data_IF_618952355311
#
_entry.id   IF_618952355311
#
_cell.length_a   1.000
_cell.length_b   1.000
_cell.length_c   1.000
_cell.angle_alpha   90.00
_cell.angle_beta   90.00
_cell.angle_gamma   90.00
#
_symmetry.space_group_name_H-M   'P 1'
#
loop_
_entity.id
_entity.type
_entity.pdbx_description
1 polymer ?
#
# COMPACT_ATOMS: atom_id res chain seq x y z
N UNK A 1 5.73 12.70 -5.01
CA UNK A 1 6.20 11.90 -5.56
C UNK A 1 7.63 11.30 -3.90
N UNK A 2 7.97 10.32 -3.86
CA UNK A 2 8.75 9.77 -2.52
C UNK A 2 10.08 11.11 -2.35
N UNK A 3 10.67 11.86 -3.64
CA UNK A 3 11.39 12.36 -3.13
C UNK A 3 10.48 13.98 -2.63
N UNK A 4 9.53 14.35 -2.89
CA UNK A 4 8.65 15.51 -2.48
C UNK A 4 8.75 15.29 -0.78
N UNK A 5 8.43 13.85 -0.51
CA UNK A 5 8.10 13.73 0.70
C UNK A 5 9.39 14.03 2.06
N UNK A 6 10.55 13.38 1.37
CA UNK A 6 11.84 13.31 1.62
C UNK A 6 11.79 14.65 1.59
N UNK A 7 12.14 15.79 0.78
CA UNK A 7 12.37 16.93 1.10
C UNK A 7 11.44 17.51 2.14
N UNK A 8 10.32 17.39 2.19
CA UNK A 8 9.29 17.83 3.20
C UNK A 8 9.80 17.75 4.52
N UNK A 9 9.97 16.26 4.62
CA UNK A 9 10.66 15.20 6.17
C UNK A 9 12.23 16.14 6.54
N UNK A 10 12.83 16.51 5.28
CA UNK A 10 14.27 16.72 6.16
C UNK A 10 13.79 18.51 6.09
N UNK A 11 13.21 19.22 5.53
CA UNK A 11 12.79 20.72 5.49
C UNK A 11 12.22 20.81 7.46
N UNK A 12 11.42 19.77 7.84
CA UNK A 12 10.66 20.07 9.02
C UNK A 12 11.09 18.67 9.97
N UNK A 13 12.03 18.53 9.76
CA UNK A 13 13.41 17.60 10.74
C UNK A 13 13.44 18.56 12.29
N UNK A 14 13.97 19.97 12.18
CA UNK A 14 14.30 20.11 13.40
C UNK A 14 12.75 21.23 13.62
N UNK A 15 12.03 20.38 13.39
CA UNK A 15 10.31 20.93 13.94
C UNK A 15 9.86 19.12 14.77
N UNK A 16 10.83 18.20 14.67
CA UNK A 16 10.81 17.29 15.04
C UNK A 16 10.74 17.23 16.57
N UNK A 17 9.50 17.12 17.66
CA UNK A 17 9.64 16.80 18.94
C UNK A 17 9.64 15.89 19.68
N UNK A 18 10.27 14.47 19.09
CA UNK A 18 10.09 13.62 20.11
C UNK A 18 8.92 12.81 20.28
N UNK A 19 7.29 13.42 20.31
CA UNK A 19 6.25 13.27 20.73
C UNK A 19 5.76 11.74 20.38
N UNK A 20 6.32 11.26 19.38
CA UNK A 20 5.99 10.11 18.53
C UNK A 20 7.29 9.33 18.30
N UNK A 21 7.15 8.20 17.49
CA UNK A 21 8.17 7.63 16.64
C UNK A 21 8.58 8.19 15.48
N UNK A 22 9.60 8.40 15.14
CA UNK A 22 10.12 9.15 14.14
C UNK A 22 9.52 8.69 12.90
N UNK A 23 9.10 7.06 12.69
CA UNK A 23 8.37 6.72 11.83
C UNK A 23 7.00 6.69 11.32
N UNK A 24 6.00 7.41 12.62
CA UNK A 24 5.15 7.48 12.68
C UNK A 24 4.70 9.62 12.40
N UNK A 25 5.75 10.09 12.70
CA UNK A 25 5.88 11.30 12.36
C UNK A 25 5.89 11.35 10.83
N UNK A 26 6.77 10.43 9.98
CA UNK A 26 7.92 10.94 9.10
C UNK A 26 6.21 10.11 7.85
N UNK A 27 5.45 9.26 8.30
CA UNK A 27 4.43 8.45 7.69
C UNK A 27 2.98 9.19 8.03
N UNK A 28 3.42 10.35 8.96
CA UNK A 28 2.18 11.44 9.22
C UNK A 28 2.42 12.82 7.59
N UNK A 29 3.33 12.68 7.46
CA UNK A 29 4.23 13.83 6.30
C UNK A 29 3.87 13.09 4.92
N UNK A 30 3.86 12.04 4.64
CA UNK A 30 3.79 10.93 3.72
C UNK A 30 2.56 11.05 3.33
N UNK A 31 1.70 10.78 3.98
CA UNK A 31 0.05 10.48 3.73
C UNK A 31 -0.97 11.92 3.65
N UNK A 32 0.12 12.84 4.10
CA UNK A 32 -0.63 14.35 4.31
C UNK A 32 -0.05 14.28 2.85
N UNK A 33 0.94 13.72 2.45
CA UNK A 33 1.52 14.64 1.44
C UNK A 33 1.05 13.99 -0.13
N UNK A 34 0.56 12.59 0.13
CA UNK A 34 -0.17 12.07 -0.89
C UNK A 34 -1.72 12.53 -1.18
N UNK A 35 -2.60 12.31 0.14
CA UNK A 35 -3.86 13.16 0.26
C UNK A 35 -4.39 14.45 -0.37
N UNK A 36 -2.91 15.28 -0.31
CA UNK A 36 -3.34 16.65 -1.06
C UNK A 36 -3.05 16.65 -2.07
N UNK A 37 -1.74 15.24 -2.75
CA UNK A 37 -2.07 15.71 -4.01
C UNK A 37 -3.03 14.71 -4.83
N UNK A 38 -3.82 14.02 -4.45
CA UNK A 38 -4.95 13.72 -5.06
C UNK A 38 -5.54 14.83 -4.83
N UNK A 39 -6.16 15.32 -3.96
CA UNK A 39 -6.97 16.53 -3.75
C UNK A 39 -6.53 17.85 -4.45
N UNK A 40 -5.49 17.85 -5.21
CA UNK A 40 -4.96 19.15 -6.23
C UNK A 40 -5.76 19.05 -7.50
N UNK A 41 -6.16 19.92 -7.97
CA UNK A 41 -6.71 20.17 -9.29
C UNK A 41 -5.74 19.78 -10.16
N UNK A 42 -4.55 19.84 -10.40
CA UNK A 42 -3.87 19.22 -11.25
C UNK A 42 -3.92 17.78 -11.31
N UNK A 43 -3.69 17.13 -10.19
CA UNK A 43 -3.92 15.53 -10.18
C UNK A 43 -5.15 14.89 -10.61
N UNK A 44 -6.30 15.30 -10.60
CA UNK A 44 -7.44 15.55 -11.54
C UNK A 44 -7.23 15.92 -13.02
N UNK A 45 -6.73 16.71 -13.32
CA UNK A 45 -6.18 17.16 -14.53
C UNK A 45 -5.67 16.33 -15.43
N UNK A 46 -4.35 15.74 -15.19
CA UNK A 46 -3.28 14.78 -15.34
C UNK A 46 -4.10 13.41 -15.36
N UNK A 47 -5.26 12.99 -14.56
CA UNK A 47 -5.78 11.73 -14.65
C UNK A 47 -6.99 11.66 -15.72
N UNK A 48 -7.50 13.27 -16.36
CA UNK A 48 -8.39 13.06 -17.89
C UNK A 48 -7.91 13.20 -18.85
N UNK A 49 -6.24 13.61 -18.88
CA UNK A 49 -5.37 13.35 -20.29
C UNK A 49 -5.25 11.69 -20.50
N UNK A 50 -5.71 11.11 -21.41
CA UNK A 50 -5.53 10.06 -21.66
C UNK A 50 -4.06 9.95 -23.00
N UNK A 51 -3.04 9.60 -22.68
CA UNK A 51 -2.15 9.45 -23.89
C UNK A 51 -2.81 8.69 -24.38
N UNK A 52 -3.26 9.13 -25.97
CA UNK A 52 -3.26 8.21 -26.70
C UNK A 52 -2.10 7.93 -27.67
N UNK A 53 -1.94 6.89 -28.23
CA UNK A 53 -0.88 5.51 -28.62
C UNK A 53 0.45 4.95 -27.63
N UNK A 54 0.58 3.90 -27.70
CA UNK A 54 1.17 3.07 -28.79
C UNK A 54 1.25 1.79 -28.59
N UNK A 55 1.22 1.05 -29.78
CA UNK A 55 1.10 -0.61 -30.12
C UNK A 55 2.65 -0.70 -29.80
N UNK A 56 3.35 -1.51 -29.08
CA UNK A 56 4.10 -2.40 -29.59
C UNK A 56 4.11 -3.68 -29.19
N UNK A 57 3.84 -4.92 -29.58
CA UNK A 57 4.43 -6.23 -29.64
C UNK A 57 5.98 -6.88 -29.47
N UNK A 58 6.64 -7.26 -28.37
CA UNK A 58 7.95 -8.29 -28.83
C UNK A 58 8.10 -9.85 -27.88
N UNK A 59 7.34 -10.60 -28.61
CA UNK A 59 7.97 -11.96 -28.18
C UNK A 59 9.72 -12.06 -27.79
N UNK A 60 9.68 -12.39 -26.60
CA UNK A 60 11.32 -13.72 -26.14
C UNK A 60 11.03 -14.50 -25.29
N UNK A 61 11.16 -15.74 -26.20
CA UNK A 61 11.16 -16.75 -25.13
C UNK A 61 12.53 -17.53 -25.42
N UNK A 62 13.27 -18.02 -23.99
CA UNK A 62 14.53 -19.04 -24.06
C UNK A 62 14.42 -19.85 -22.66
N UNK A 63 14.71 -21.38 -23.18
CA UNK A 63 14.81 -22.24 -22.31
C UNK A 63 16.02 -22.14 -21.52
N UNK A 64 16.10 -21.90 -20.37
CA UNK A 64 17.24 -21.73 -19.41
C UNK A 64 17.13 -22.50 -18.44
N UNK A 65 18.17 -24.03 -18.56
CA UNK A 65 18.81 -24.85 -17.94
C UNK A 65 18.40 -25.07 -16.02
N UNK A 66 17.78 -26.33 -16.61
CA UNK A 66 17.13 -27.20 -15.32
C UNK A 66 18.38 -27.40 -14.13
N UNK A 67 18.65 -26.43 -12.96
CA UNK A 67 19.54 -26.74 -12.20
C UNK A 67 18.54 -27.52 -10.90
N UNK A 68 18.84 -28.89 -10.41
CA UNK A 68 17.77 -29.46 -9.56
C UNK A 68 18.39 -28.83 -8.18
N UNK A 69 17.67 -27.95 -7.42
CA UNK A 69 18.01 -27.74 -6.29
C UNK A 69 16.88 -28.03 -5.31
N UNK A 70 17.23 -28.81 -4.09
CA UNK A 70 16.75 -29.39 -3.21
C UNK A 70 15.56 -28.58 -2.76
N UNK A 71 15.59 -27.52 -2.99
CA UNK A 71 14.73 -26.51 -2.47
C UNK A 71 13.19 -26.63 -2.55
N UNK A 72 12.05 -25.93 -1.65
CA UNK A 72 10.91 -26.92 -1.35
C UNK A 72 10.15 -26.50 -2.77
N UNK A 73 9.22 -27.50 -3.13
CA UNK A 73 8.88 -27.98 -4.25
C UNK A 73 8.41 -26.99 -5.36
N UNK A 74 8.80 -26.64 -6.74
CA UNK A 74 8.29 -25.53 -7.38
C UNK A 74 7.01 -25.47 -7.69
N UNK A 75 6.21 -26.64 -7.18
CA UNK A 75 4.72 -26.25 -7.18
C UNK A 75 4.41 -25.04 -5.79
N UNK A 76 5.07 -25.61 -4.62
CA UNK A 76 4.68 -25.03 -3.67
C UNK A 76 5.14 -23.21 -3.48
N UNK A 77 6.39 -23.09 -3.86
CA UNK A 77 6.49 -21.54 -4.52
C UNK A 77 5.57 -21.29 -5.29
N UNK A 78 4.86 -21.68 -6.15
CA UNK A 78 3.80 -21.76 -7.53
C UNK A 78 2.77 -21.32 -6.18
N UNK A 79 2.23 -21.54 -5.28
CA UNK A 79 1.15 -21.77 -4.84
C UNK A 79 1.13 -20.60 -3.53
N UNK A 80 2.38 -20.57 -3.28
CA UNK A 80 2.40 -19.50 -2.35
C UNK A 80 2.66 -17.98 -2.91
N UNK A 81 2.92 -18.10 -4.25
CA UNK A 81 2.97 -16.40 -4.77
C UNK A 81 1.86 -16.28 -5.15
N UNK A 82 0.36 -17.35 -5.96
CA UNK A 82 -0.47 -17.19 -5.77
C UNK A 82 -1.41 -16.84 -5.44
N UNK A 83 -1.37 -17.33 -3.59
CA UNK A 83 -1.52 -16.92 -2.88
C UNK A 83 -1.58 -15.34 -2.31
N UNK A 84 0.09 -15.04 -2.54
CA UNK A 84 0.48 -13.37 -2.43
C UNK A 84 -0.60 -12.72 -3.75
N UNK A 85 -0.27 -13.21 -4.55
CA UNK A 85 -1.11 -12.16 -5.39
C UNK A 85 -2.67 -11.97 -5.02
N UNK A 86 -3.27 -13.00 -4.86
CA UNK A 86 -4.90 -12.84 -4.64
C UNK A 86 -5.00 -12.23 -3.20
N UNK A 87 -4.18 -12.47 -2.35
CA UNK A 87 -4.29 -11.23 -1.06
C UNK A 87 -3.94 -9.72 -1.11
N UNK A 88 -3.14 -9.35 -2.44
CA UNK A 88 -2.80 -8.07 -2.79
C UNK A 88 -3.69 -7.31 -3.33
N UNK A 89 -4.23 -8.03 -4.55
CA UNK A 89 -5.55 -8.24 -5.27
C UNK A 89 -6.41 -7.73 -4.42
N UNK A 90 -7.01 -8.47 -3.66
CA UNK A 90 -8.11 -8.18 -2.61
C UNK A 90 -7.79 -7.01 -1.84
N UNK A 91 -6.96 -6.70 -0.88
CA UNK A 91 -6.06 -5.65 -0.51
C UNK A 91 -6.40 -4.58 -1.31
N UNK A 92 -6.16 -4.48 -2.44
CA UNK A 92 -5.65 -3.21 -3.95
C UNK A 92 -7.84 -3.03 -4.49
N UNK A 93 -8.11 -3.51 -4.28
CA UNK A 93 -9.51 -3.62 -4.07
C UNK A 93 -10.86 -2.93 -3.01
N UNK A 94 -9.67 -2.52 -1.66
CA UNK A 94 -10.64 -1.99 -0.89
C UNK A 94 -10.72 -0.59 -1.37
N UNK A 95 -11.87 0.00 -0.47
CA UNK A 95 -11.80 1.56 -0.55
C UNK A 95 -10.84 1.77 -0.12
N UNK A 96 -10.07 3.05 -0.73
CA UNK A 96 -9.18 3.95 -0.51
C UNK A 96 -8.48 3.91 1.67
N UNK A 97 -9.51 4.33 2.17
CA UNK A 97 -9.66 4.40 3.14
C UNK A 97 -9.38 3.30 4.13
N UNK A 98 -9.98 2.39 3.74
CA UNK A 98 -10.08 0.75 4.34
C UNK A 98 -8.53 0.04 3.91
N UNK A 99 -7.97 0.57 2.75
CA UNK A 99 -7.23 -0.11 2.69
C UNK A 99 -5.37 0.44 3.39
N UNK A 100 -5.64 1.93 3.28
CA UNK A 100 -4.99 2.75 4.33
C UNK A 100 -4.75 2.46 5.58
N UNK A 101 -6.04 2.03 6.87
CA UNK A 101 -5.96 1.68 7.83
C UNK A 101 -5.09 -0.07 7.83
N UNK A 102 -5.29 -0.85 6.98
CA UNK A 102 -5.44 -2.08 6.92
C UNK A 102 -3.77 -2.26 6.46
N UNK A 103 -3.44 -1.50 5.57
CA UNK A 103 -1.65 -0.95 5.52
C UNK A 103 -1.25 -1.25 6.57
N UNK A 104 -1.41 0.13 7.10
CA UNK A 104 -0.93 0.59 8.39
C UNK A 104 -1.29 -0.38 9.56
N UNK A 105 -1.58 -0.55 10.05
CA UNK A 105 -2.07 -2.09 11.12
C UNK A 105 -1.48 -3.11 10.97
N UNK A 106 -2.08 -3.77 9.95
CA UNK A 106 -1.57 -5.30 9.85
C UNK A 106 -0.80 -5.80 8.75
N UNK A 107 -0.02 -4.48 8.19
CA UNK A 107 1.46 -4.82 7.35
C UNK A 107 2.44 -4.25 8.02
N UNK A 108 1.89 -3.12 8.30
CA UNK A 108 3.49 -2.48 9.08
C UNK A 108 3.02 -2.29 10.43
N UNK A 109 2.76 -3.16 10.89
CA UNK A 109 2.39 -2.92 12.03
C UNK A 109 2.06 -1.99 13.73
N UNK A 110 1.60 -0.98 12.76
CA UNK A 110 1.27 0.23 13.61
C UNK A 110 0.32 -0.15 14.94
N UNK A 111 0.39 1.03 16.10
CA UNK A 111 -0.63 0.88 16.95
C UNK A 111 -1.94 1.68 16.15
N UNK A 112 -3.25 1.65 16.95
CA UNK A 112 -4.48 1.90 16.54
C UNK A 112 -4.15 3.35 16.87
N UNK A 113 -3.39 3.67 17.87
CA UNK A 113 -3.59 4.86 17.96
C UNK A 113 -2.54 5.48 17.17
N UNK A 114 -1.03 5.05 16.87
CA UNK A 114 -0.29 5.77 15.44
C UNK A 114 -1.17 5.75 14.45
N UNK A 115 -1.86 4.87 14.01
CA UNK A 115 -2.35 5.03 13.07
C UNK A 115 -3.66 6.21 12.85
N UNK A 116 -4.23 6.64 13.88
CA UNK A 116 -5.04 7.41 13.97
C UNK A 116 -4.47 8.83 13.67
N UNK A 117 -3.41 8.69 14.73
CA UNK A 117 -1.87 9.74 14.52
C UNK A 117 -1.44 10.16 13.01
N UNK A 118 -1.16 9.16 11.94
CA UNK A 118 -0.41 9.48 10.67
C UNK A 118 -2.05 9.37 9.72
N UNK A 119 -3.30 8.78 10.20
CA UNK A 119 -4.32 9.10 9.14
C UNK A 119 -4.76 10.04 9.36
N UNK A 120 -4.82 10.77 10.79
CA UNK A 120 -5.27 12.46 10.95
C UNK A 120 -6.59 11.99 11.39
N UNK A 121 -7.49 10.67 11.60
CA UNK A 121 -8.59 10.00 12.24
C UNK A 121 -8.54 9.71 13.67
N UNK A 122 -9.80 9.93 14.05
CA UNK A 122 -10.19 9.30 15.87
C UNK A 122 -9.68 7.89 15.31
N UNK A 123 -9.38 7.80 17.13
CA UNK A 123 -9.37 5.75 17.54
C UNK A 123 -10.76 5.50 16.50
N UNK A 124 -11.88 6.21 17.38
CA UNK A 124 -12.99 4.99 16.50
C UNK A 124 -13.19 4.81 15.46
N UNK A 125 -12.86 5.45 14.25
CA UNK A 125 -13.08 5.93 12.96
C UNK A 125 -11.99 4.52 12.67
N UNK A 126 -10.68 4.90 13.19
CA UNK A 126 -9.80 3.53 12.82
C UNK A 126 -10.16 2.37 12.93
N UNK A 127 -10.75 2.14 14.28
CA UNK A 127 -11.71 0.56 14.77
C UNK A 127 -12.39 0.33 13.63
N UNK A 128 -13.24 0.78 13.26
CA UNK A 128 -14.44 1.08 12.78
C UNK A 128 -14.43 0.87 11.04
N UNK A 129 -13.00 1.13 10.55
CA UNK A 129 -12.41 1.37 9.02
C UNK A 129 -11.91 -0.29 9.02
N UNK A 130 -11.13 -0.67 10.03
CA UNK A 130 -10.43 -2.05 9.97
C UNK A 130 -11.19 -3.01 10.25
N UNK A 131 -12.74 -3.05 10.96
CA UNK A 131 -13.78 -4.04 11.25
C UNK A 131 -14.34 -4.18 9.82
N UNK A 132 -14.75 -3.02 8.97
CA UNK A 132 -15.59 -3.04 7.78
C UNK A 132 -14.34 -4.00 6.60
N UNK A 133 -12.82 -3.42 6.61
CA UNK A 133 -11.67 -3.86 5.91
C UNK A 133 -11.90 -5.40 5.73
N UNK A 134 -11.54 -5.94 7.17
CA UNK A 134 -11.03 -7.40 7.79
C UNK A 134 -12.44 -8.19 7.35
N UNK A 135 -13.69 -7.73 7.51
CA UNK A 135 -14.98 -8.37 6.84
C UNK A 135 -15.13 -8.44 5.21
N UNK A 136 -14.95 -7.05 4.99
CA UNK A 136 -14.46 -7.41 3.73
C UNK A 136 -13.71 -8.14 2.79
N UNK A 137 -12.39 -8.48 3.37
CA UNK A 137 -11.25 -9.13 2.98
C UNK A 137 -11.47 -10.57 2.96
N UNK A 138 -12.54 -11.06 3.87
CA UNK A 138 -12.53 -12.53 4.19
C UNK A 138 -13.94 -13.11 3.78
N UNK A 139 -14.46 -12.40 2.72
CA UNK A 139 -15.57 -12.39 2.13
C UNK A 139 -14.41 -12.36 0.67
N UNK A 140 -13.61 -11.58 0.31
CA UNK A 140 -13.21 -11.96 -1.26
C UNK A 140 -11.88 -13.30 -0.45
N UNK A 141 -11.27 -13.35 0.35
CA UNK A 141 -10.53 -14.40 0.28
C UNK A 141 -11.05 -16.05 0.21
N UNK A 142 -12.41 -15.89 0.99
CA UNK A 142 -12.64 -17.32 1.37
C UNK A 142 -12.23 -18.61 0.19
N UNK A 143 -12.32 -17.92 -1.32
CA UNK A 143 -11.74 -19.54 -1.97
C UNK A 143 -10.71 -19.06 -2.10
N UNK A 144 -9.44 -18.59 -1.37
CA UNK A 144 -7.98 -18.69 -1.67
C UNK A 144 -7.36 -18.97 -0.29
N UNK A 145 -7.87 -19.16 0.84
CA UNK A 145 -7.75 -19.24 2.27
C UNK A 145 -8.57 -20.30 2.69
#
# INVERSE_FOLDING_TARGET
SAQEIFIKVYRSLKKFRFESAFSTWLYRIAVNTCKNRLKSSAYRQERRMVPLDDSVSANRSSPGREIHDESQSPATELEKKERMRAIQEAINKLPAEQKEVVTLRDIEGFSYEEVAEITGCNLGTVKSRLARARLDLRKKLRSVI
#
